data_IF_213543275849
#
_entry.id   IF_213543275849
#
_cell.length_a   1.000
_cell.length_b   1.000
_cell.length_c   1.000
_cell.angle_alpha   90.00
_cell.angle_beta   90.00
_cell.angle_gamma   90.00
#
_symmetry.space_group_name_H-M   'P 1'
#
loop_
_entity.id
_entity.type
_entity.pdbx_description
1 polymer ?
#
# COMPACT_ATOMS: atom_id res chain seq x y z
N UNK A 1 52.81 -48.59 -5.71
CA UNK A 1 51.75 -48.92 -5.49
C UNK A 1 50.72 -47.31 -6.24
N UNK A 2 49.44 -47.45 -6.82
CA UNK A 2 49.06 -46.29 -7.33
C UNK A 2 48.25 -45.72 -6.05
N UNK A 3 49.08 -45.04 -5.73
CA UNK A 3 48.55 -43.29 -4.65
C UNK A 3 47.61 -42.85 -5.71
N UNK A 4 46.40 -42.55 -5.11
CA UNK A 4 45.78 -42.11 -4.16
C UNK A 4 44.52 -41.36 -4.61
N UNK A 5 43.46 -41.90 -4.02
CA UNK A 5 42.24 -41.52 -3.81
C UNK A 5 41.90 -40.36 -2.87
N UNK A 6 42.04 -39.04 -3.43
CA UNK A 6 42.02 -38.23 -1.72
C UNK A 6 40.00 -37.95 -2.12
N UNK A 7 39.74 -37.63 -1.08
CA UNK A 7 38.23 -37.70 -1.00
C UNK A 7 38.24 -36.23 -0.43
N UNK A 8 37.45 -35.24 -0.42
CA UNK A 8 36.97 -33.99 0.11
C UNK A 8 35.47 -33.63 0.77
N UNK A 9 35.36 -34.10 1.99
CA UNK A 9 33.73 -33.70 2.09
C UNK A 9 33.71 -32.33 2.59
N UNK A 10 32.49 -31.98 2.75
CA UNK A 10 31.94 -30.20 2.73
C UNK A 10 30.50 -30.41 3.87
N UNK A 11 31.10 -29.60 4.77
CA UNK A 11 29.90 -29.37 5.70
C UNK A 11 29.42 -28.05 5.53
N UNK A 12 28.21 -27.68 6.36
CA UNK A 12 28.04 -26.70 6.67
C UNK A 12 27.55 -26.44 8.22
N UNK A 13 27.82 -25.37 9.18
CA UNK A 13 28.11 -25.65 10.55
C UNK A 13 27.40 -24.05 10.94
N UNK A 14 26.90 -24.09 12.11
CA UNK A 14 26.45 -22.84 12.50
C UNK A 14 27.68 -22.33 13.40
N UNK A 15 27.79 -20.67 12.97
CA UNK A 15 28.80 -19.79 13.08
C UNK A 15 29.13 -19.40 15.06
N UNK A 16 28.16 -20.34 15.35
CA UNK A 16 28.41 -20.25 16.81
C UNK A 16 29.05 -21.50 17.36
N UNK A 17 29.07 -22.92 17.13
CA UNK A 17 29.70 -24.22 17.09
C UNK A 17 31.21 -24.01 16.55
N UNK A 18 32.11 -24.24 17.76
CA UNK A 18 33.52 -24.51 17.53
C UNK A 18 33.35 -26.03 17.30
N UNK A 19 33.62 -26.86 15.94
CA UNK A 19 33.67 -28.09 16.25
C UNK A 19 35.09 -28.96 16.50
N UNK A 20 35.00 -29.24 17.64
CA UNK A 20 36.23 -30.18 17.82
C UNK A 20 35.69 -31.69 17.68
N UNK A 21 35.91 -32.49 16.38
CA UNK A 21 35.86 -33.75 16.43
C UNK A 21 35.03 -33.96 15.51
N UNK A 22 36.13 -35.22 14.70
CA UNK A 22 35.00 -35.39 13.07
C UNK A 22 32.97 -36.30 13.91
N UNK A 23 32.17 -35.54 13.20
CA UNK A 23 31.48 -35.85 12.24
C UNK A 23 30.72 -34.77 11.41
N UNK A 24 30.32 -34.59 10.44
CA UNK A 24 29.33 -33.31 9.65
C UNK A 24 28.21 -33.52 10.42
N UNK A 25 28.12 -32.68 11.52
CA UNK A 25 26.85 -32.35 12.26
C UNK A 25 26.15 -31.64 11.43
N UNK A 26 24.97 -32.22 11.29
CA UNK A 26 23.77 -32.57 10.32
C UNK A 26 23.52 -31.31 9.89
N UNK A 27 22.93 -31.05 8.14
CA UNK A 27 22.76 -29.81 7.51
C UNK A 27 21.41 -29.12 7.55
N UNK A 28 20.30 -29.55 8.79
CA UNK A 28 18.92 -29.32 9.01
C UNK A 28 18.87 -28.00 9.22
N UNK A 29 19.43 -27.50 10.27
CA UNK A 29 18.87 -25.82 10.92
C UNK A 29 19.00 -24.76 10.15
N UNK A 30 20.10 -24.78 8.86
CA UNK A 30 20.27 -23.49 8.29
C UNK A 30 19.75 -23.28 6.87
N UNK A 31 18.73 -24.50 6.03
CA UNK A 31 18.11 -24.37 4.95
C UNK A 31 19.70 -23.88 3.80
N UNK A 32 20.25 -24.15 4.11
CA UNK A 32 21.35 -23.93 3.63
C UNK A 32 22.05 -25.48 2.62
N UNK A 33 22.24 -26.26 1.50
CA UNK A 33 22.54 -27.41 0.92
C UNK A 33 23.76 -26.76 -0.17
N UNK A 34 24.66 -28.18 0.38
CA UNK A 34 25.94 -28.20 -0.68
C UNK A 34 25.53 -29.61 -1.91
N UNK A 35 25.79 -29.08 -3.19
CA UNK A 35 25.69 -29.97 -4.45
C UNK A 35 26.86 -29.90 -4.98
N UNK A 36 28.10 -30.72 -5.49
CA UNK A 36 27.77 -32.20 -4.50
C UNK A 36 28.54 -32.05 -3.06
N UNK A 37 28.12 -32.26 -1.90
CA UNK A 37 28.85 -32.42 -0.32
C UNK A 37 29.91 -33.60 -0.73
N UNK A 38 30.35 -34.07 -1.03
CA UNK A 38 31.68 -34.66 -1.29
C UNK A 38 32.27 -34.88 -3.02
N UNK A 39 33.85 -34.67 -2.47
CA UNK A 39 34.18 -34.45 -4.12
C UNK A 39 35.68 -35.75 -4.11
N UNK A 40 35.93 -36.47 -5.16
CA UNK A 40 37.20 -37.15 -5.35
C UNK A 40 38.37 -36.98 -6.57
N UNK A 41 39.07 -36.59 -6.08
CA UNK A 41 40.41 -36.58 -7.13
C UNK A 41 41.10 -38.02 -6.63
N UNK A 42 41.82 -38.27 -8.36
CA UNK A 42 42.00 -39.36 -8.41
C UNK A 42 43.52 -39.12 -9.28
N UNK A 43 44.80 -39.33 -9.24
CA UNK A 43 45.79 -39.21 -10.56
C UNK A 43 45.04 -38.64 -12.04
N UNK A 44 43.95 -39.24 -12.66
CA UNK A 44 43.23 -38.89 -13.68
C UNK A 44 42.71 -37.60 -13.58
N UNK A 45 42.53 -37.27 -12.19
CA UNK A 45 41.45 -35.91 -12.40
C UNK A 45 41.83 -34.76 -11.49
N UNK A 46 43.02 -35.08 -11.07
CA UNK A 46 43.31 -34.07 -10.16
C UNK A 46 43.81 -32.59 -10.49
N UNK A 47 43.76 -32.41 -11.31
CA UNK A 47 44.00 -31.35 -12.41
C UNK A 47 42.54 -30.60 -13.26
N UNK A 48 41.59 -31.28 -12.73
CA UNK A 48 40.36 -30.78 -13.24
C UNK A 48 39.46 -30.33 -12.16
N UNK A 49 39.40 -28.53 -11.78
CA UNK A 49 38.67 -28.05 -11.17
C UNK A 49 37.07 -29.10 -10.81
N UNK A 50 36.73 -29.06 -9.98
CA UNK A 50 35.05 -29.05 -9.28
C UNK A 50 34.52 -27.86 -8.65
N UNK A 51 33.50 -27.61 -9.41
CA UNK A 51 32.53 -26.72 -8.77
C UNK A 51 31.49 -27.42 -7.76
N UNK A 52 31.35 -26.75 -6.29
CA UNK A 52 30.25 -26.89 -5.51
C UNK A 52 29.42 -25.96 -5.47
N UNK A 53 27.99 -26.09 -5.58
CA UNK A 53 27.20 -25.38 -5.43
C UNK A 53 26.62 -25.40 -4.10
N UNK A 54 26.59 -24.05 -3.81
CA UNK A 54 25.97 -23.52 -2.08
C UNK A 54 24.10 -23.26 -2.37
N UNK A 55 23.69 -24.25 -2.12
CA UNK A 55 22.26 -23.12 -2.43
C UNK A 55 21.38 -23.02 -0.99
N UNK A 56 20.68 -21.33 -0.91
CA UNK A 56 19.80 -21.48 0.34
C UNK A 56 17.81 -21.19 0.46
N UNK A 57 17.49 -21.92 0.66
CA UNK A 57 16.05 -21.72 0.06
C UNK A 57 15.19 -20.26 1.05
N UNK A 58 14.28 -20.08 0.32
CA UNK A 58 13.75 -18.64 1.10
C UNK A 58 12.76 -19.65 2.12
N UNK A 59 12.34 -18.95 2.99
CA UNK A 59 11.33 -19.20 4.08
C UNK A 59 10.14 -18.24 4.19
N UNK A 60 10.02 -17.27 3.33
CA UNK A 60 8.62 -16.62 3.47
C UNK A 60 8.96 -15.34 4.51
N UNK A 61 9.72 -15.61 5.68
CA UNK A 61 9.79 -14.77 6.79
C UNK A 61 10.90 -13.58 6.98
N UNK A 62 10.39 -12.44 6.92
CA UNK A 62 12.04 -11.35 7.30
C UNK A 62 11.87 -11.67 8.46
N UNK A 63 13.24 -11.68 8.42
CA UNK A 63 14.34 -12.36 9.92
C UNK A 63 15.87 -11.13 9.53
N UNK A 64 16.89 -11.77 10.48
CA UNK A 64 17.64 -11.33 10.16
C UNK A 64 18.89 -12.04 9.63
N UNK A 65 19.64 -11.45 9.03
CA UNK A 65 20.91 -11.73 7.46
C UNK A 65 21.44 -13.04 8.56
N UNK A 66 22.00 -14.47 8.38
CA UNK A 66 22.33 -15.27 9.12
C UNK A 66 23.74 -15.53 8.67
N UNK A 67 24.21 -16.05 9.76
CA UNK A 67 25.97 -16.23 9.32
C UNK A 67 26.32 -17.74 9.38
N UNK A 68 27.21 -18.30 8.25
CA UNK A 68 27.12 -19.69 8.78
C UNK A 68 28.42 -20.23 8.08
N UNK A 69 29.19 -21.59 8.41
CA UNK A 69 30.54 -21.74 7.75
C UNK A 69 30.21 -23.04 6.84
N UNK A 70 31.51 -22.53 6.10
CA UNK A 70 31.93 -24.11 5.03
C UNK A 70 32.81 -24.56 5.79
N UNK A 71 33.05 -25.62 6.43
CA UNK A 71 33.85 -26.89 6.35
C UNK A 71 34.37 -27.31 5.26
N UNK A 72 35.88 -27.76 4.93
CA UNK A 72 36.18 -28.69 4.15
C UNK A 72 37.41 -29.68 4.45
N UNK A 73 36.75 -30.99 4.58
CA UNK A 73 38.03 -31.66 5.21
C UNK A 73 38.27 -32.97 4.48
N UNK A 74 39.75 -33.56 3.99
CA UNK A 74 40.60 -34.07 3.56
C UNK A 74 40.37 -35.23 4.05
N UNK A 75 40.11 -36.83 3.51
CA UNK A 75 40.51 -38.05 3.49
C UNK A 75 41.51 -38.85 2.69
N UNK A 76 42.59 -38.93 2.65
CA UNK A 76 43.57 -39.53 1.97
C UNK A 76 44.58 -40.54 2.32
N UNK A 77 43.77 -41.58 3.17
CA UNK A 77 44.10 -42.83 4.11
C UNK A 77 45.46 -43.77 2.81
N UNK A 78 45.92 -43.29 1.70
CA UNK A 78 46.60 -43.60 0.68
C UNK A 78 47.70 -42.80 0.38
N UNK A 79 47.74 -41.59 0.72
CA UNK A 79 48.22 -40.46 0.60
C UNK A 79 48.94 -39.63 1.98
N UNK A 80 49.88 -39.56 2.51
CA UNK A 80 49.93 -39.11 4.25
C UNK A 80 50.02 -37.54 3.91
N UNK A 81 50.97 -37.12 2.60
CA UNK A 81 50.86 -35.83 3.41
C UNK A 81 49.33 -34.98 2.58
N UNK A 82 48.49 -35.42 1.74
CA UNK A 82 47.21 -35.03 2.17
C UNK A 82 46.33 -35.43 2.72
N UNK A 83 46.20 -36.57 3.55
CA UNK A 83 45.60 -36.54 4.97
C UNK A 83 45.93 -35.77 5.89
N UNK A 84 46.93 -34.92 6.16
CA UNK A 84 47.18 -34.48 7.28
C UNK A 84 46.95 -33.17 6.96
N UNK A 85 46.58 -32.82 5.47
CA UNK A 85 46.16 -31.38 5.59
C UNK A 85 45.22 -31.13 6.43
N UNK A 86 45.12 -29.51 7.28
CA UNK A 86 44.13 -28.77 8.59
C UNK A 86 42.66 -28.93 7.35
N UNK A 87 41.51 -29.00 8.46
CA UNK A 87 40.44 -28.22 7.79
C UNK A 87 40.18 -27.00 7.39
N UNK A 88 39.91 -26.57 6.07
CA UNK A 88 39.88 -25.38 5.88
C UNK A 88 38.01 -25.10 6.09
N UNK A 89 38.03 -23.65 6.67
CA UNK A 89 36.92 -23.00 6.63
C UNK A 89 36.55 -21.74 6.47
N UNK A 90 35.73 -20.83 5.47
CA UNK A 90 35.51 -19.90 5.45
C UNK A 90 33.63 -19.37 5.58
N UNK A 91 33.45 -18.30 6.20
CA UNK A 91 31.99 -17.64 6.72
C UNK A 91 31.48 -17.35 4.99
N UNK A 92 30.09 -18.03 5.29
CA UNK A 92 29.16 -17.68 4.68
C UNK A 92 28.24 -16.69 5.49
N UNK A 93 27.53 -16.18 4.90
CA UNK A 93 26.73 -15.23 5.31
C UNK A 93 25.59 -15.18 4.16
N UNK A 94 24.05 -15.77 4.83
CA UNK A 94 22.73 -15.57 4.05
C UNK A 94 22.40 -14.34 4.21
N UNK A 95 22.32 -13.59 3.42
CA UNK A 95 21.04 -12.07 3.36
C UNK A 95 19.57 -13.00 3.09
N UNK A 96 18.72 -12.46 4.38
CA UNK A 96 17.54 -12.58 4.17
C UNK A 96 17.07 -11.43 2.65
N UNK A 97 16.27 -12.29 1.69
CA UNK A 97 15.76 -11.78 0.37
C UNK A 97 14.45 -11.20 0.83
N UNK A 98 13.64 -11.71 1.59
CA UNK A 98 12.34 -11.93 2.20
C UNK A 98 11.95 -10.61 2.40
N UNK A 99 13.00 -9.38 2.98
CA UNK A 99 12.59 -8.14 3.19
C UNK A 99 13.00 -7.48 1.61
N UNK A 100 13.60 -7.99 0.72
CA UNK A 100 13.17 -7.28 -0.48
C UNK A 100 11.61 -7.26 -1.40
N UNK A 101 11.10 -8.21 -1.04
CA UNK A 101 10.09 -8.87 -1.39
C UNK A 101 8.91 -7.99 -0.71
N UNK A 102 9.14 -6.37 -0.54
CA UNK A 102 8.24 -5.52 -0.26
C UNK A 102 7.93 -5.76 1.59
N UNK A 103 8.37 -5.86 2.40
CA UNK A 103 7.92 -5.56 4.19
C UNK A 103 6.74 -4.64 4.04
N UNK A 104 6.55 -3.82 2.92
CA UNK A 104 5.53 -2.42 3.19
C UNK A 104 4.18 -3.20 3.35
N UNK A 105 3.32 -2.48 4.80
CA UNK A 105 1.58 -2.35 4.38
C UNK A 105 1.60 -2.67 3.06
N UNK A 106 0.57 -3.47 2.79
CA UNK A 106 -0.08 -3.93 1.39
C UNK A 106 -1.59 -3.15 2.11
N UNK A 107 -1.95 -2.08 1.46
CA UNK A 107 -3.09 -1.07 1.67
C UNK A 107 -4.06 -1.49 0.64
N UNK A 108 -4.97 -1.97 0.62
CA UNK A 108 -5.86 -1.80 -0.95
C UNK A 108 -7.86 -2.11 -0.43
N UNK A 109 -8.00 -0.97 -1.37
CA UNK A 109 -9.94 -1.08 -1.07
C UNK A 109 -10.12 -2.70 -1.37
N UNK A 110 -10.84 -3.41 0.20
CA UNK A 110 -11.24 -4.62 0.32
C UNK A 110 -13.28 -4.74 0.18
N UNK A 111 -13.41 -3.43 0.39
CA UNK A 111 -14.89 -3.54 0.15
C UNK A 111 -15.49 -1.78 -0.46
N UNK A 112 -16.51 -1.77 -0.65
CA UNK A 112 -17.88 -0.41 -1.40
C UNK A 112 -17.62 -0.37 -2.62
N UNK A 113 -18.23 0.87 -3.35
CA UNK A 113 -18.15 1.40 -4.62
C UNK A 113 -17.23 2.24 -4.68
N UNK A 114 -15.64 1.31 -5.17
CA UNK A 114 -14.71 2.41 -5.11
C UNK A 114 -13.93 1.59 -6.61
N UNK A 115 -13.04 1.99 -7.28
CA UNK A 115 -12.05 1.56 -8.00
C UNK A 115 -11.01 1.94 -7.14
N UNK A 116 -10.16 0.72 -7.39
CA UNK A 116 -8.38 1.07 -6.67
C UNK A 116 -7.47 0.81 -7.69
N UNK A 117 -7.19 2.17 -7.87
CA UNK A 117 -5.74 2.28 -8.82
C UNK A 117 -4.71 1.78 -7.77
N UNK A 118 -3.87 1.64 -8.53
CA UNK A 118 -1.97 0.89 -7.74
C UNK A 118 -1.45 1.44 -9.02
N UNK A 119 -0.70 2.63 -8.50
CA UNK A 119 0.48 3.28 -9.12
C UNK A 119 1.85 2.02 -8.57
N UNK A 120 2.27 1.25 -9.68
CA UNK A 120 2.73 0.20 -8.92
C UNK A 120 4.64 1.25 -9.04
N UNK A 121 4.88 2.18 -9.93
CA UNK A 121 6.00 2.85 -9.33
C UNK A 121 6.47 3.87 -8.02
N UNK A 122 4.97 4.42 -7.56
CA UNK A 122 4.77 4.73 -6.75
C UNK A 122 4.65 4.19 -5.39
N UNK A 123 3.62 3.46 -5.71
CA UNK A 123 3.42 2.41 -4.30
C UNK A 123 1.78 2.96 -3.83
N UNK A 124 1.19 4.10 -4.71
CA UNK A 124 0.22 4.80 -4.03
C UNK A 124 -0.65 3.99 -4.81
N UNK A 125 -1.92 4.59 -3.54
CA UNK A 125 -2.96 3.39 -3.52
C UNK A 125 -4.12 4.77 -3.98
N UNK A 126 -4.88 4.56 -5.45
CA UNK A 126 -5.86 5.61 -5.05
C UNK A 126 -7.40 4.87 -5.05
N UNK A 127 -8.16 5.32 -4.29
CA UNK A 127 -9.56 4.67 -3.83
C UNK A 127 -10.52 5.86 -3.84
N UNK A 128 -11.24 5.30 -5.30
CA UNK A 128 -12.35 6.49 -5.74
C UNK A 128 -13.71 6.26 -5.17
N UNK A 129 -14.02 7.42 -4.67
CA UNK A 129 -15.45 6.90 -3.75
C UNK A 129 -16.65 7.86 -3.92
N UNK A 130 -17.36 7.69 -4.27
CA UNK A 130 -19.08 8.61 -4.53
C UNK A 130 -18.92 9.48 -3.36
N UNK A 131 -19.93 10.68 -3.73
CA UNK A 131 -20.28 10.89 -2.74
C UNK A 131 -21.78 10.22 -1.50
N UNK A 132 -21.96 10.27 -0.23
CA UNK A 132 -22.82 9.83 0.06
C UNK A 132 -22.29 7.96 0.54
N UNK A 133 -21.24 7.61 0.08
CA UNK A 133 -20.77 6.49 0.11
C UNK A 133 -19.26 6.20 1.65
N UNK A 134 -19.18 5.17 1.50
CA UNK A 134 -18.21 4.45 2.40
C UNK A 134 -17.69 3.85 1.42
N UNK A 135 -16.19 3.44 1.93
CA UNK A 135 -15.07 2.85 1.41
C UNK A 135 -14.60 2.01 2.37
N UNK A 136 -14.41 0.57 2.33
CA UNK A 136 -13.58 -0.28 3.42
C UNK A 136 -12.06 -0.77 2.99
N UNK A 137 -11.18 0.06 3.87
CA UNK A 137 -9.55 -0.03 3.20
C UNK A 137 -9.36 -1.11 4.38
N UNK A 138 -8.53 -2.25 3.72
CA UNK A 138 -7.54 -3.09 4.72
C UNK A 138 -6.27 -2.81 4.29
N UNK A 139 -5.50 -3.38 5.47
CA UNK A 139 -4.52 -3.35 5.62
C UNK A 139 -3.56 -4.66 6.03
N UNK A 140 -2.83 -5.38 5.24
CA UNK A 140 -1.76 -6.20 5.94
C UNK A 140 -0.52 -6.57 5.41
N UNK A 141 0.24 -7.31 5.95
CA UNK A 141 1.72 -7.77 5.40
C UNK A 141 2.05 -8.33 4.55
N UNK A 142 3.03 -7.48 3.77
CA UNK A 142 3.36 -8.78 2.08
C UNK A 142 3.83 -9.75 2.58
N UNK A 143 4.84 -10.15 3.70
CA UNK A 143 5.44 -11.02 4.25
C UNK A 143 5.20 -11.25 5.77
N UNK A 144 5.11 -12.82 6.35
CA UNK A 144 5.47 -13.48 7.43
C UNK A 144 6.74 -12.54 8.34
N UNK A 145 6.62 -12.26 9.44
CA UNK A 145 7.07 -11.16 10.63
C UNK A 145 7.99 -11.87 11.36
N UNK A 146 9.09 -12.02 11.83
CA UNK A 146 9.63 -13.13 13.08
C UNK A 146 9.70 -12.39 13.98
N UNK A 147 8.71 -11.42 14.65
CA UNK A 147 8.50 -10.51 15.59
C UNK A 147 6.91 -9.39 15.54
N UNK A 148 5.89 -9.39 16.44
CA UNK A 148 5.17 -8.24 16.24
C UNK A 148 5.37 -6.94 14.97
N UNK A 149 4.94 -6.56 14.18
CA UNK A 149 4.85 -5.55 14.10
C UNK A 149 3.52 -4.82 14.44
N UNK A 150 3.85 -3.75 14.76
CA UNK A 150 3.07 -2.30 14.60
C UNK A 150 3.34 -1.62 13.34
N UNK A 151 1.86 -1.44 12.52
CA UNK A 151 1.70 -0.49 11.42
C UNK A 151 0.89 0.85 12.07
N UNK A 152 1.92 2.14 12.48
CA UNK A 152 0.94 3.09 12.63
C UNK A 152 0.84 3.88 11.61
N UNK A 153 -0.62 4.35 11.49
CA UNK A 153 -1.24 4.77 10.28
C UNK A 153 -2.05 6.16 10.86
N UNK A 154 -1.07 7.21 9.84
CA UNK A 154 -1.72 8.52 9.97
C UNK A 154 -2.38 9.06 8.77
N UNK A 155 -3.19 10.15 8.83
CA UNK A 155 -4.18 10.49 7.94
C UNK A 155 -3.64 12.33 8.17
N UNK A 156 -3.56 12.82 6.96
CA UNK A 156 -3.85 14.60 6.34
C UNK A 156 -5.24 14.30 5.89
N UNK A 157 -6.35 14.94 6.07
CA UNK A 157 -7.38 15.55 5.28
C UNK A 157 -7.62 16.89 5.33
N UNK A 158 -7.68 17.29 3.83
CA UNK A 158 -7.73 18.82 3.39
C UNK A 158 -9.10 19.15 3.56
N UNK A 159 -9.90 18.08 3.29
CA UNK A 159 -11.38 18.42 3.40
C UNK A 159 -12.46 17.52 4.44
N UNK A 160 -12.62 17.83 5.93
CA UNK A 160 -12.95 17.44 6.84
C UNK A 160 -14.36 17.30 7.00
N UNK A 161 -14.93 18.51 6.43
CA UNK A 161 -16.45 18.27 6.18
C UNK A 161 -17.19 17.49 5.65
N UNK A 162 -16.21 16.96 4.49
CA UNK A 162 -16.74 16.11 3.57
C UNK A 162 -16.00 14.95 3.65
N UNK A 163 -15.29 14.58 3.88
CA UNK A 163 -13.77 13.06 4.57
C UNK A 163 -14.05 12.70 5.72
N UNK A 164 -14.42 11.51 6.14
CA UNK A 164 -14.07 11.10 7.44
C UNK A 164 -13.39 9.74 7.42
N UNK A 165 -12.63 9.26 8.33
CA UNK A 165 -12.54 8.25 8.46
C UNK A 165 -12.47 7.37 9.82
N UNK A 166 -12.30 6.27 10.12
CA UNK A 166 -12.44 5.48 11.11
C UNK A 166 -10.87 4.81 11.76
N UNK A 167 -9.87 5.22 11.51
CA UNK A 167 -8.50 5.36 11.87
C UNK A 167 -8.47 4.74 12.96
N UNK A 168 -7.46 3.78 13.66
CA UNK A 168 -7.34 3.29 14.72
C UNK A 168 -6.31 4.13 15.49
N UNK A 169 -6.33 4.34 16.66
CA UNK A 169 -5.22 6.03 17.35
C UNK A 169 -4.04 5.07 17.80
N UNK A 170 -4.11 3.67 18.23
CA UNK A 170 -2.93 2.73 18.72
C UNK A 170 -2.42 2.06 17.35
N UNK A 171 -2.48 2.52 16.16
CA UNK A 171 -1.75 1.25 14.95
C UNK A 171 -2.69 0.07 15.26
N UNK A 172 -2.29 -0.45 13.94
CA UNK A 172 -2.16 -2.02 13.95
C UNK A 172 -1.43 -2.81 14.27
N UNK A 173 -1.80 -3.77 14.78
CA UNK A 173 -0.72 -4.94 15.30
C UNK A 173 -0.63 -5.95 14.64
N UNK A 174 0.54 -6.64 13.77
CA UNK A 174 0.39 -8.11 12.92
C UNK A 174 1.27 -8.90 13.63
N UNK A 175 0.69 -10.44 13.81
CA UNK A 175 1.71 -11.31 14.78
C UNK A 175 1.93 -12.35 13.18
N UNK A 176 2.89 -13.19 14.14
CA UNK A 176 2.90 -14.51 12.77
C UNK A 176 2.44 -14.97 12.38
N UNK A 177 0.95 -15.03 12.95
CA UNK A 177 -0.29 -15.89 12.71
C UNK A 177 -1.66 -15.08 12.42
N UNK A 178 -1.33 -13.51 12.20
CA UNK A 178 -2.22 -12.80 11.53
C UNK A 178 -1.89 -11.54 10.45
N UNK A 179 -0.37 -12.21 10.29
CA UNK A 179 0.38 -11.05 9.01
C UNK A 179 -0.44 -10.70 7.68
N UNK A 180 -1.57 -12.42 7.41
CA UNK A 180 -2.14 -11.48 6.34
C UNK A 180 -3.57 -11.62 6.65
N UNK A 181 -4.13 -11.47 7.62
CA UNK A 181 -5.17 -11.20 8.17
C UNK A 181 -5.91 -9.50 7.54
N UNK A 182 -6.55 -9.29 7.10
CA UNK A 182 -6.57 -7.86 6.94
C UNK A 182 -7.49 -7.09 8.19
N UNK A 183 -6.52 -5.93 8.47
CA UNK A 183 -7.25 -4.97 9.28
C UNK A 183 -8.09 -3.79 9.03
N UNK A 184 -9.02 -3.78 8.96
CA UNK A 184 -9.82 -2.75 8.18
C UNK A 184 -9.95 -1.57 9.07
N UNK A 185 -10.12 -0.05 8.20
CA UNK A 185 -10.51 0.80 8.54
C UNK A 185 -11.64 1.50 7.25
N UNK A 186 -12.74 2.16 7.75
CA UNK A 186 -13.41 2.90 6.83
C UNK A 186 -13.58 4.39 6.66
N UNK A 187 -13.41 4.53 5.29
CA UNK A 187 -13.58 5.64 4.94
C UNK A 187 -14.75 6.31 4.35
N UNK A 188 -15.18 7.03 4.95
CA UNK A 188 -16.88 7.58 4.46
C UNK A 188 -16.74 9.15 3.91
N UNK A 189 -17.43 9.34 3.03
CA UNK A 189 -17.69 10.71 2.22
C UNK A 189 -19.17 11.15 2.44
N UNK A 190 -19.15 12.31 3.22
CA UNK A 190 -20.56 12.92 3.02
C UNK A 190 -21.47 13.16 1.82
N UNK A 191 -22.70 13.37 1.98
CA UNK A 191 -23.10 13.52 1.09
C UNK A 191 -23.36 15.48 1.41
N UNK A 192 -23.50 16.16 0.34
CA UNK A 192 -23.46 17.41 0.30
C UNK A 192 -24.62 17.82 -0.80
N UNK A 193 -24.84 19.20 -1.02
CA UNK A 193 -25.48 19.43 -2.32
C UNK A 193 -24.89 20.79 -3.14
N UNK A 194 -23.47 20.80 -2.87
CA UNK A 194 -22.44 22.10 -3.35
C UNK A 194 -21.79 21.06 -5.00
N UNK A 195 -22.23 21.68 -6.35
CA UNK A 195 -21.72 21.71 -7.02
C UNK A 195 -20.36 22.45 -7.11
N UNK A 196 -19.42 21.09 -6.97
CA UNK A 196 -18.16 21.59 -7.14
C UNK A 196 -17.16 20.34 -7.48
N UNK A 197 -15.63 20.87 -8.53
CA UNK A 197 -14.66 18.85 -8.08
C UNK A 197 -14.11 18.96 -7.53
N UNK A 198 -14.34 17.98 -6.64
CA UNK A 198 -13.52 17.54 -5.85
C UNK A 198 -12.31 16.90 -6.09
N UNK A 199 -11.35 17.43 -5.05
CA UNK A 199 -9.87 16.26 -4.87
C UNK A 199 -9.76 16.45 -3.03
N UNK A 200 -10.47 15.67 -2.90
CA UNK A 200 -10.89 15.83 -1.06
C UNK A 200 -9.30 14.17 -1.11
N UNK A 201 -8.27 14.64 -1.02
CA UNK A 201 -7.09 13.88 -0.78
C UNK A 201 -6.97 13.44 1.32
N UNK A 202 -7.54 12.32 1.06
CA UNK A 202 -7.10 11.40 2.56
C UNK A 202 -5.92 10.98 2.21
N UNK A 203 -4.46 11.52 2.50
CA UNK A 203 -3.88 10.89 2.29
C UNK A 203 -3.55 9.81 3.56
N UNK A 204 -3.04 8.71 3.60
CA UNK A 204 -2.67 7.81 4.54
C UNK A 204 -1.46 7.41 4.48
N UNK A 205 -0.44 7.57 5.48
CA UNK A 205 1.13 7.13 5.81
C UNK A 205 1.02 5.94 6.67
N UNK A 206 1.25 4.67 5.62
CA UNK A 206 1.26 4.00 6.70
C UNK A 206 3.04 3.28 7.37
N UNK A 207 3.13 3.16 8.50
CA UNK A 207 4.58 2.91 8.86
C UNK A 207 4.62 1.71 9.80
N UNK A 208 5.71 0.74 9.56
CA UNK A 208 5.75 -0.33 10.49
C UNK A 208 7.18 0.18 11.31
N UNK A 209 6.52 -0.84 12.23
CA UNK A 209 8.38 -0.81 13.39
C UNK A 209 7.59 -2.20 14.36
N UNK A 210 8.76 -2.30 14.69
CA UNK A 210 8.90 -4.24 14.85
C UNK A 210 8.77 -3.75 16.58
N UNK A 211 7.44 -4.72 17.27
CA UNK A 211 6.92 -4.41 18.60
C UNK A 211 7.44 -6.18 19.20
N UNK A 212 8.11 -6.26 20.23
CA UNK A 212 8.61 -7.58 21.03
C UNK A 212 9.22 -7.17 22.46
N UNK A 213 8.90 -8.01 23.44
CA UNK A 213 10.16 -8.01 24.24
C UNK A 213 10.56 -9.18 24.29
N UNK A 214 12.24 -9.60 23.38
CA UNK A 214 12.61 -10.02 23.44
C UNK A 214 14.47 -9.45 23.13
N UNK A 215 14.94 -9.92 24.35
CA UNK A 215 16.42 -9.84 24.29
C UNK A 215 16.97 -10.12 23.08
N UNK A 216 17.74 -9.30 22.31
CA UNK A 216 18.31 -10.04 21.28
C UNK A 216 18.17 -9.89 19.77
N UNK A 217 17.23 -9.93 19.10
CA UNK A 217 16.96 -9.28 18.04
C UNK A 217 16.71 -7.54 17.37
N UNK A 218 17.66 -7.03 17.52
CA UNK A 218 17.32 -5.46 16.77
C UNK A 218 17.02 -5.64 15.11
N UNK A 219 15.15 -5.36 15.58
CA UNK A 219 14.78 -5.68 14.36
C UNK A 219 14.10 -3.95 13.82
N UNK A 220 15.50 -3.01 14.04
CA UNK A 220 15.07 -1.19 13.68
C UNK A 220 15.11 -1.14 12.38
N UNK A 221 16.08 -2.24 11.35
CA UNK A 221 16.31 -2.27 10.28
C UNK A 221 16.03 -3.15 9.88
N UNK A 222 14.91 -4.32 9.80
CA UNK A 222 14.23 -5.53 9.42
C UNK A 222 12.95 -4.69 8.81
N UNK A 223 12.28 -3.64 9.49
CA UNK A 223 10.77 -2.94 9.01
C UNK A 223 11.47 -1.92 8.96
N UNK A 224 12.18 -1.45 7.15
CA UNK A 224 12.50 0.29 6.82
C UNK A 224 10.81 0.71 6.62
N UNK A 225 10.79 2.42 7.11
CA UNK A 225 10.13 3.04 6.89
C UNK A 225 9.38 2.87 5.71
N UNK A 226 8.26 2.08 4.82
CA UNK A 226 7.82 1.64 3.98
C UNK A 226 6.71 2.74 3.42
N UNK A 227 6.44 3.77 3.24
CA UNK A 227 5.32 5.01 3.16
C UNK A 227 4.93 4.21 1.65
N UNK A 228 3.60 3.74 2.17
CA UNK A 228 2.36 3.21 1.51
C UNK A 228 1.44 4.54 1.47
N UNK A 229 1.02 5.78 0.71
CA UNK A 229 0.35 6.90 0.96
C UNK A 229 -1.19 5.83 0.06
N UNK A 230 -2.42 6.16 1.01
CA UNK A 230 -3.46 5.58 0.45
C UNK A 230 -4.03 7.79 -0.02
N UNK A 231 -4.38 7.46 -1.22
CA UNK A 231 -5.19 8.97 -1.72
C UNK A 231 -6.60 8.44 -1.71
N UNK A 232 -7.36 9.23 -1.39
CA UNK A 232 -9.24 8.99 -1.63
C UNK A 232 -9.17 10.30 -2.83
N UNK A 233 -10.34 9.58 -3.88
CA UNK A 233 -11.01 10.66 -4.83
C UNK A 233 -12.40 10.77 -4.70
N UNK A 234 -12.53 11.68 -4.53
CA UNK A 234 -14.22 11.92 -4.43
C UNK A 234 -14.83 12.15 -5.67
N UNK A 235 -15.76 11.40 -6.61
CA UNK A 235 -16.78 11.92 -7.59
C UNK A 235 -17.61 12.66 -6.77
N UNK A 236 -17.74 13.33 -6.93
CA UNK A 236 -19.49 14.79 -6.86
C UNK A 236 -20.48 14.29 -8.31
N UNK A 237 -21.58 14.42 -7.31
CA UNK A 237 -22.82 13.91 -8.53
C UNK A 237 -23.60 15.50 -8.33
N UNK A 238 -23.06 16.65 -7.93
CA UNK A 238 -23.93 18.02 -8.17
C UNK A 238 -23.54 18.57 -9.46
N UNK A 239 -24.24 18.74 -10.47
CA UNK A 239 -23.96 19.69 -11.27
C UNK A 239 -24.50 21.24 -10.90
N UNK A 240 -24.08 21.93 -11.42
CA UNK A 240 -23.96 23.27 -11.23
C UNK A 240 -25.18 23.71 -12.32
N UNK A 241 -26.55 24.02 -11.51
CA UNK A 241 -27.32 24.66 -12.28
C UNK A 241 -28.57 25.80 -11.74
N UNK A 242 -29.01 26.61 -12.92
CA UNK A 242 -30.19 27.04 -12.50
C UNK A 242 -31.32 27.23 -13.09
N UNK A 243 -32.44 26.91 -12.32
CA UNK A 243 -33.33 26.84 -12.78
C UNK A 243 -34.49 27.99 -12.77
N UNK A 244 -35.71 27.81 -14.11
CA UNK A 244 -36.12 29.30 -14.09
C UNK A 244 -37.52 28.70 -14.69
N UNK A 245 -38.38 28.50 -13.55
CA UNK A 245 -40.00 27.54 -14.27
C UNK A 245 -41.17 28.05 -14.86
N UNK A 246 -40.66 28.87 -15.36
CA UNK A 246 -41.09 29.67 -16.55
C UNK A 246 -41.09 30.05 -17.72
N UNK A 247 -39.62 29.41 -17.83
CA UNK A 247 -39.12 29.54 -19.60
C UNK A 247 -39.12 28.05 -19.86
N UNK A 248 -39.69 26.92 -18.78
CA UNK A 248 -40.01 25.59 -19.72
C UNK A 248 -41.15 25.40 -20.55
N UNK A 249 -41.87 26.71 -20.80
CA UNK A 249 -42.65 26.42 -22.32
C UNK A 249 -41.81 27.45 -23.24
N UNK A 250 -42.45 27.24 -24.32
CA UNK A 250 -41.86 27.32 -25.69
C UNK A 250 -42.29 29.21 -25.61
N UNK A 251 -43.69 30.00 -24.88
CA UNK A 251 -43.73 31.12 -24.54
C UNK A 251 -44.60 31.18 -23.44
N UNK A 252 -44.58 32.26 -22.95
CA UNK A 252 -45.51 33.07 -21.30
C UNK A 252 -46.03 34.50 -22.20
N UNK A 253 -47.42 34.40 -21.48
CA UNK A 253 -48.19 35.66 -21.71
C UNK A 253 -48.48 35.90 -20.51
N UNK A 254 -48.48 37.72 -20.46
CA UNK A 254 -48.96 37.96 -19.37
C UNK A 254 -50.12 39.19 -20.16
N UNK A 255 -51.20 39.24 -19.69
CA UNK A 255 -52.27 40.49 -20.34
C UNK A 255 -51.78 41.84 -20.06
N UNK A 256 -52.27 42.68 -20.51
CA UNK A 256 -52.01 44.21 -20.54
C UNK A 256 -52.16 44.42 -18.95
N UNK A 257 -51.59 45.26 -18.33
CA UNK A 257 -51.57 45.85 -17.23
C UNK A 257 -51.37 44.58 -16.03
N UNK A 258 -51.26 43.58 -15.94
CA UNK A 258 -50.97 42.15 -15.89
C UNK A 258 -49.37 42.18 -15.04
N UNK A 259 -49.38 41.00 -14.07
CA UNK A 259 -47.73 40.43 -13.69
C UNK A 259 -47.77 39.23 -14.10
N UNK A 260 -46.22 38.88 -13.69
CA UNK A 260 -45.88 37.31 -14.46
C UNK A 260 -44.89 37.42 -13.03
N UNK A 261 -44.96 36.14 -12.17
CA UNK A 261 -44.14 35.66 -11.35
C UNK A 261 -42.76 34.74 -12.18
N UNK A 262 -41.59 34.94 -12.18
CA UNK A 262 -40.81 33.86 -12.34
C UNK A 262 -40.32 33.55 -10.92
N UNK A 263 -40.27 31.93 -10.79
CA UNK A 263 -39.48 31.48 -9.86
C UNK A 263 -37.69 30.89 -10.37
N UNK A 264 -36.80 31.56 -9.86
CA UNK A 264 -35.25 31.24 -10.41
C UNK A 264 -34.88 30.38 -8.87
N UNK A 265 -34.41 29.25 -9.12
CA UNK A 265 -33.42 28.70 -8.58
C UNK A 265 -32.30 27.96 -8.64
N UNK A 266 -31.02 27.86 -7.39
CA UNK A 266 -30.01 27.17 -7.70
C UNK A 266 -30.33 25.66 -7.15
N UNK A 267 -29.97 25.10 -8.74
CA UNK A 267 -30.50 23.08 -8.52
C UNK A 267 -29.31 22.82 -7.68
N UNK A 268 -28.21 23.69 -7.20
CA UNK A 268 -27.00 22.97 -6.16
C UNK A 268 -26.42 24.38 -5.47
N UNK A 269 -26.19 24.04 -4.36
CA UNK A 269 -25.47 24.97 -3.54
C UNK A 269 -24.34 26.00 -4.29
N UNK A 270 -24.11 27.17 -4.37
CA UNK A 270 -22.74 27.44 -5.05
C UNK A 270 -21.55 27.36 -4.03
N UNK A 271 -20.79 27.32 -4.33
CA UNK A 271 -19.02 27.83 -3.35
C UNK A 271 -18.90 29.25 -3.52
N UNK A 272 -19.53 30.16 -4.21
CA UNK A 272 -19.58 31.39 -4.21
C UNK A 272 -20.83 32.31 -4.61
N UNK A 273 -20.38 33.75 -4.41
CA UNK A 273 -21.70 34.10 -4.80
C UNK A 273 -22.20 34.06 -6.36
N UNK A 274 -23.50 33.81 -6.72
CA UNK A 274 -24.18 33.39 -7.77
C UNK A 274 -25.10 34.92 -8.40
N UNK A 275 -24.59 35.47 -9.18
CA UNK A 275 -25.95 36.91 -9.51
C UNK A 275 -26.26 36.08 -10.99
N UNK A 276 -27.70 36.20 -10.90
CA UNK A 276 -28.27 36.05 -11.97
C UNK A 276 -28.90 37.54 -12.42
N UNK A 277 -28.47 37.93 -13.50
CA UNK A 277 -29.08 38.97 -14.23
C UNK A 277 -30.07 38.87 -15.17
N UNK A 278 -31.61 39.44 -14.90
CA UNK A 278 -32.53 39.14 -15.69
C UNK A 278 -32.53 40.93 -16.57
N UNK A 279 -32.76 40.81 -18.03
CA UNK A 279 -32.59 42.08 -18.91
C UNK A 279 -33.48 41.46 -19.97
N UNK A 280 -34.54 42.39 -20.02
CA UNK A 280 -35.41 42.55 -21.70
C UNK A 280 -34.47 42.59 -23.04
N UNK A 281 -34.80 41.48 -23.44
CA UNK A 281 -34.32 41.59 -24.95
C UNK A 281 -34.52 42.73 -25.76
N UNK A 282 -34.05 43.35 -26.92
CA UNK A 282 -34.13 44.32 -27.68
C UNK A 282 -35.05 43.93 -28.67
N UNK A 283 -36.45 44.44 -28.55
CA UNK A 283 -37.46 44.57 -28.48
C UNK A 283 -38.16 45.76 -28.88
N UNK A 284 -38.68 46.06 -29.85
CA UNK A 284 -39.19 47.56 -30.15
C UNK A 284 -40.95 47.22 -30.39
N UNK A 285 -41.43 48.09 -28.87
CA UNK A 285 -42.94 47.86 -28.97
C UNK A 285 -43.56 47.52 -27.54
N UNK A 286 -42.40 47.00 -26.76
CA UNK A 286 -42.64 46.85 -25.24
C UNK A 286 -41.81 47.69 -24.18
N UNK A 287 -41.75 48.68 -24.35
CA UNK A 287 -41.19 49.82 -23.77
C UNK A 287 -42.15 49.86 -22.22
N UNK A 288 -43.26 49.36 -21.94
CA UNK A 288 -43.95 49.30 -20.93
C UNK A 288 -43.97 47.85 -19.94
N UNK A 289 -42.69 47.37 -20.25
CA UNK A 289 -42.09 45.89 -19.94
C UNK A 289 -41.31 46.32 -18.25
N UNK A 290 -41.67 46.05 -17.51
CA UNK A 290 -40.28 46.08 -16.46
C UNK A 290 -40.10 45.15 -15.30
N UNK A 291 -39.13 44.84 -15.00
CA UNK A 291 -38.12 43.71 -14.79
C UNK A 291 -37.67 43.92 -13.38
N UNK A 292 -38.37 43.64 -12.34
CA UNK A 292 -38.77 43.74 -10.51
C UNK A 292 -38.19 42.90 -9.88
N UNK A 293 -37.02 41.77 -8.86
CA UNK A 293 -35.78 42.57 -9.13
C UNK A 293 -35.37 42.27 -10.62
N UNK A 294 -34.16 43.16 -11.28
CA UNK A 294 -33.30 43.10 -12.05
C UNK A 294 -32.53 42.06 -11.80
N UNK A 295 -32.47 41.92 -10.80
CA UNK A 295 -31.14 40.66 -9.76
C UNK A 295 -31.53 39.57 -9.31
N UNK A 296 -30.88 38.54 -9.21
CA UNK A 296 -31.39 37.67 -7.64
C UNK A 296 -29.50 36.84 -7.75
N UNK A 297 -29.52 37.06 -6.53
CA UNK A 297 -28.01 36.81 -6.00
C UNK A 297 -28.17 35.66 -5.06
N UNK A 298 -27.82 34.49 -5.26
CA UNK A 298 -27.52 32.87 -4.84
C UNK A 298 -26.20 32.91 -4.05
N UNK A 299 -26.17 32.91 -2.63
CA UNK A 299 -24.75 33.09 -1.75
C UNK A 299 -25.04 31.59 -1.56
N UNK A 300 -23.48 31.48 -0.65
CA UNK A 300 -22.66 29.78 -0.33
C UNK A 300 -23.81 29.79 0.94
N UNK A 301 -25.16 30.54 1.34
CA UNK A 301 -25.93 29.81 2.22
C UNK A 301 -27.32 29.66 1.70
N UNK A 302 -27.35 30.38 0.80
CA UNK A 302 -28.45 30.04 0.09
C UNK A 302 -28.61 28.61 -0.27
N UNK A 303 -29.42 27.97 0.33
CA UNK A 303 -29.55 26.28 -0.10
C UNK A 303 -30.78 25.86 -1.38
N UNK A 304 -30.90 24.85 -1.82
CA UNK A 304 -31.40 24.36 -2.66
C UNK A 304 -33.02 24.60 -1.79
N UNK A 305 -33.47 24.88 -1.92
CA UNK A 305 -35.28 25.10 -1.52
C UNK A 305 -35.93 23.80 -1.49
N UNK A 306 -35.96 22.90 -0.88
CA UNK A 306 -36.47 21.55 -0.71
C UNK A 306 -37.52 21.16 -2.02
N UNK A 307 -37.12 20.57 -3.20
CA UNK A 307 -38.08 20.33 -4.13
C UNK A 307 -39.32 19.36 -2.84
N UNK A 308 -40.23 19.12 -2.68
CA UNK A 308 -41.68 18.52 -2.31
C UNK A 308 -41.53 17.06 -3.29
N UNK A 309 -41.08 16.77 -2.24
CA UNK A 309 -41.27 14.87 -2.77
C UNK A 309 -42.33 14.50 -3.07
N UNK A 310 -42.54 14.57 -4.50
CA UNK A 310 -43.96 14.24 -5.44
C UNK A 310 -43.96 12.69 -5.23
#
# INVERSE_FOLDING_TARGET
MPRGVVSLSLAVRSATESVVGGDPVAIAESGISLSPDSVTFTPNNWDVPVFVEATSTSDGVVGAVRSAQIAASVAAPRDPEYDSLPELSASLRVDDVDGLESSAPVVRAVSGQAATLVDAASGVVTVVAAEGSSVVVGVRLAARPVVGVEVVLTASNTETDTVSHSLPAAGLVFGRDSWQTEQTFTVTVANDDVARDYVAALVVTATARGVGSGANVDVSGLWATSQTAVDLAVENDDDAEIVVSSLAAPAVSVPVGGSLELSILAGSKPTGDVTVTLAKGSDAGCDAVSISPATVTFTTTDGPQLRPRS
#
